data_IF_445256657098
#
_entry.id   IF_445256657098
#
_cell.length_a   1.000
_cell.length_b   1.000
_cell.length_c   1.000
_cell.angle_alpha   90.00
_cell.angle_beta   90.00
_cell.angle_gamma   90.00
#
_symmetry.space_group_name_H-M   'P 1'
#
loop_
_entity.id
_entity.type
_entity.pdbx_description
1 polymer ?
#
# COMPACT_ATOMS: atom_id res chain seq x y z
N UNK A 1 18.13 -15.04 3.19
CA UNK A 1 16.83 -14.39 3.17
C UNK A 1 16.76 -13.05 2.38
N UNK A 2 16.36 -13.29 0.98
CA UNK A 2 16.31 -11.83 0.43
C UNK A 2 15.96 -11.23 0.88
N UNK A 3 16.34 -9.59 0.44
CA UNK A 3 15.86 -8.40 0.97
C UNK A 3 14.36 -8.01 1.33
N UNK A 4 14.22 -8.33 -0.45
CA UNK A 4 12.45 -7.69 -0.64
C UNK A 4 12.01 -8.35 0.55
N UNK A 5 12.47 -9.67 0.70
CA UNK A 5 11.22 -10.75 1.95
C UNK A 5 11.14 -10.58 3.06
N UNK A 6 12.44 -9.96 4.09
CA UNK A 6 12.45 -9.23 4.91
C UNK A 6 11.76 -7.93 5.38
N UNK A 7 11.75 -7.01 4.20
CA UNK A 7 10.35 -5.85 3.93
C UNK A 7 8.90 -6.28 3.94
N UNK A 8 9.05 -6.93 3.05
CA UNK A 8 7.60 -7.47 3.18
C UNK A 8 7.09 -8.25 4.32
N UNK A 9 7.87 -8.61 5.42
CA UNK A 9 7.08 -9.52 6.67
C UNK A 9 7.34 -8.00 7.88
N UNK A 10 7.82 -6.85 7.46
CA UNK A 10 8.01 -6.04 8.38
C UNK A 10 6.90 -5.15 8.10
N UNK A 11 6.45 -5.02 6.60
CA UNK A 11 5.07 -3.89 6.58
C UNK A 11 4.10 -5.04 7.31
N UNK A 12 4.04 -6.39 6.88
CA UNK A 12 2.66 -6.72 7.25
C UNK A 12 2.42 -7.11 8.37
N UNK A 13 3.40 -7.23 9.58
CA UNK A 13 4.10 -6.70 11.01
C UNK A 13 3.09 -5.34 11.33
N UNK A 14 3.79 -4.09 10.83
CA UNK A 14 3.17 -3.13 11.20
C UNK A 14 2.39 -2.90 10.96
N UNK A 15 1.05 -2.80 10.03
CA UNK A 15 -0.38 -3.41 9.25
C UNK A 15 -1.12 -3.81 10.11
N UNK A 16 -0.69 -4.56 10.72
CA UNK A 16 -1.46 -5.66 11.58
C UNK A 16 -1.44 -5.07 12.86
N UNK A 17 -0.10 -4.57 13.56
CA UNK A 17 0.08 -3.50 14.81
C UNK A 17 -0.78 -2.23 14.48
N UNK A 18 -0.82 -1.56 13.50
CA UNK A 18 -1.85 -0.48 13.04
C UNK A 18 -3.38 -0.54 13.09
N UNK A 19 -3.69 -1.45 12.80
CA UNK A 19 -5.12 -2.08 12.68
C UNK A 19 -5.54 -2.23 14.17
N UNK A 20 -4.58 -2.44 15.21
CA UNK A 20 -5.51 -3.02 16.36
C UNK A 20 -5.67 -4.36 16.45
N UNK A 21 -6.14 -5.25 15.47
CA UNK A 21 -6.34 -6.28 15.86
C UNK A 21 -5.71 -7.51 15.96
N UNK A 22 -5.98 -8.49 16.84
CA UNK A 22 -5.19 -9.17 17.62
C UNK A 22 -5.17 -10.42 16.52
N UNK A 23 -3.95 -11.40 16.55
CA UNK A 23 -3.70 -12.35 15.19
C UNK A 23 -5.04 -13.19 15.32
N UNK A 24 -5.66 -13.22 16.70
CA UNK A 24 -6.70 -14.84 16.55
C UNK A 24 -8.24 -13.73 15.80
N UNK A 25 -8.43 -12.29 16.24
CA UNK A 25 -9.09 -12.00 15.29
C UNK A 25 -8.88 -12.05 14.15
N UNK A 26 -7.99 -11.75 13.38
CA UNK A 26 -7.77 -11.62 11.98
C UNK A 26 -7.35 -12.91 11.50
N UNK A 27 -6.74 -14.10 12.43
CA UNK A 27 -7.26 -15.70 11.81
C UNK A 27 -8.55 -15.91 11.82
N UNK A 28 -9.79 -15.48 12.42
CA UNK A 28 -11.08 -15.72 12.32
C UNK A 28 -11.80 -15.29 11.04
N UNK A 29 -11.35 -13.88 11.05
CA UNK A 29 -11.84 -12.62 9.31
C UNK A 29 -11.61 -13.83 8.79
N UNK A 30 -9.78 -13.88 7.88
CA UNK A 30 -9.67 -14.52 6.72
C UNK A 30 -9.80 -15.57 6.34
N UNK A 31 -10.29 -16.90 7.70
CA UNK A 31 -10.57 -17.79 7.56
C UNK A 31 -9.15 -18.77 7.85
N UNK A 32 -7.85 -18.71 8.50
CA UNK A 32 -6.97 -19.13 8.45
C UNK A 32 -6.62 -19.80 10.31
N UNK A 33 -5.43 -20.89 10.19
CA UNK A 33 -4.94 -20.70 11.87
C UNK A 33 -3.93 -19.17 12.28
N UNK A 34 -3.90 -19.01 13.25
CA UNK A 34 -3.36 -18.32 14.05
C UNK A 34 -1.66 -18.31 13.52
N UNK A 35 -1.21 -19.53 13.68
CA UNK A 35 0.00 -20.11 12.85
C UNK A 35 0.31 -19.82 11.48
N UNK A 36 -0.59 -19.69 10.87
CA UNK A 36 -0.87 -18.71 9.20
C UNK A 36 -0.18 -17.30 9.56
N UNK A 37 -1.57 -16.66 10.40
CA UNK A 37 -1.01 -15.21 10.20
C UNK A 37 0.46 -15.23 11.06
N UNK A 38 0.72 -15.96 11.86
CA UNK A 38 2.41 -15.68 12.70
C UNK A 38 3.27 -15.91 11.95
N UNK A 39 3.40 -17.00 10.92
CA UNK A 39 4.20 -17.13 9.56
C UNK A 39 4.61 -16.24 8.59
N UNK A 40 3.13 -15.36 8.44
CA UNK A 40 3.02 -14.26 7.40
C UNK A 40 4.07 -12.85 7.90
N UNK A 41 4.24 -12.67 9.58
CA UNK A 41 4.90 -11.87 10.03
C UNK A 41 6.06 -12.23 10.20
N UNK A 42 6.82 -13.42 10.23
CA UNK A 42 7.93 -13.83 10.59
C UNK A 42 8.83 -14.00 8.98
N UNK A 43 7.93 -14.17 8.23
CA UNK A 43 8.68 -14.99 6.83
C UNK A 43 8.68 -13.94 5.86
N UNK A 44 7.11 -12.68 5.53
CA UNK A 44 6.63 -12.04 4.59
C UNK A 44 6.24 -13.03 3.54
N UNK A 45 5.70 -14.18 3.60
CA UNK A 45 5.10 -15.24 2.83
C UNK A 45 3.65 -15.50 3.04
N UNK A 46 3.24 -15.12 2.26
CA UNK A 46 1.60 -15.12 2.12
C UNK A 46 1.00 -15.20 0.89
N UNK A 47 -0.01 -16.31 0.94
CA UNK A 47 -0.51 -16.22 -0.74
C UNK A 47 -1.30 -15.42 -1.46
N UNK A 48 -1.22 -14.34 -2.72
CA UNK A 48 -2.50 -13.91 -3.46
C UNK A 48 -3.79 -13.67 -2.44
N UNK A 49 -4.52 -14.75 -2.69
CA UNK A 49 -5.82 -15.08 -1.82
C UNK A 49 -5.78 -14.39 -0.44
N UNK A 50 -4.75 -14.80 0.09
CA UNK A 50 -4.97 -13.99 1.62
C UNK A 50 -4.20 -12.80 1.95
N UNK A 51 -3.46 -12.34 1.05
CA UNK A 51 -3.36 -11.02 1.41
C UNK A 51 -4.45 -10.29 0.12
N UNK A 52 -5.35 -10.31 -0.06
CA UNK A 52 -6.52 -9.65 -0.55
C UNK A 52 -7.54 -9.77 0.56
N UNK A 53 -7.90 -10.77 1.12
CA UNK A 53 -9.00 -10.84 2.24
C UNK A 53 -8.16 -10.12 3.51
N UNK A 54 -6.82 -10.56 3.53
CA UNK A 54 -6.11 -9.54 4.87
C UNK A 54 -6.30 -8.03 4.34
N UNK A 55 -6.07 -7.46 3.28
CA UNK A 55 -6.37 -6.26 2.84
C UNK A 55 -7.86 -5.80 3.18
N UNK A 56 -8.84 -6.36 2.86
CA UNK A 56 -10.11 -6.10 3.25
C UNK A 56 -10.16 -5.73 4.50
N UNK A 57 -9.86 -7.12 5.21
CA UNK A 57 -9.96 -7.24 6.66
C UNK A 57 -9.39 -5.63 7.46
N UNK A 58 -8.02 -5.44 7.47
CA UNK A 58 -7.44 -4.48 8.04
C UNK A 58 -7.78 -2.89 7.32
N UNK A 59 -8.67 -3.06 6.23
CA UNK A 59 -8.83 -1.14 5.45
C UNK A 59 -7.26 -0.87 4.72
N UNK A 60 -6.66 -2.03 4.28
CA UNK A 60 -4.87 -1.22 3.55
C UNK A 60 -5.47 -1.86 2.05
N UNK A 61 -5.06 -1.16 1.41
CA UNK A 61 -4.89 -1.73 -0.24
C UNK A 61 -3.31 -3.14 -0.09
N UNK A 62 -4.10 -4.20 -0.71
CA UNK A 62 -3.08 -4.84 -1.25
C UNK A 62 -1.95 -5.00 -1.45
N UNK A 63 -1.63 -3.69 -2.52
CA UNK A 63 -0.04 -3.52 -2.96
C UNK A 63 0.68 -2.69 -2.06
N UNK A 64 -0.16 -2.21 -1.06
CA UNK A 64 0.45 -1.26 -0.11
C UNK A 64 1.21 -2.43 1.30
N UNK A 65 0.38 -3.98 1.11
CA UNK A 65 0.86 -4.68 2.18
C UNK A 65 1.89 -4.96 1.88
N UNK A 66 2.12 -5.31 0.40
CA UNK A 66 3.33 -6.26 -0.71
C UNK A 66 4.30 -4.99 -0.92
N UNK A 67 4.31 -4.35 -1.11
CA UNK A 67 5.37 -3.27 -1.62
C UNK A 67 5.55 -1.81 -0.20
N UNK A 68 4.74 -1.83 0.36
CA UNK A 68 4.89 -0.59 0.86
C UNK A 68 4.03 0.71 0.20
N UNK A 69 4.20 1.81 1.02
CA UNK A 69 3.21 2.80 0.48
C UNK A 69 5.04 3.09 -0.59
N UNK A 70 4.82 2.90 -2.26
CA UNK A 70 5.27 3.33 -3.01
C UNK A 70 5.90 4.60 -3.05
N UNK A 71 6.91 5.06 -2.14
CA UNK A 71 7.08 6.91 -2.65
C UNK A 71 6.54 7.45 -3.86
N UNK A 72 6.36 6.70 -4.91
CA UNK A 72 5.86 6.43 -6.52
C UNK A 72 4.35 6.80 -6.58
N UNK A 73 3.63 6.02 -5.57
CA UNK A 73 2.28 6.82 -6.03
C UNK A 73 1.99 7.75 -4.78
N UNK A 74 0.91 8.66 -5.04
CA UNK A 74 0.87 9.76 -3.95
C UNK A 74 -0.20 9.20 -2.79
N UNK A 75 0.15 9.15 -1.93
CA UNK A 75 -1.29 8.72 -0.64
C UNK A 75 -2.68 9.04 -1.07
N UNK A 76 -3.96 8.94 -0.95
CA UNK A 76 -4.73 8.60 -1.27
C UNK A 76 -5.71 10.11 -0.82
N UNK A 77 -5.29 10.77 0.15
CA UNK A 77 -5.32 12.66 0.44
C UNK A 77 -4.04 13.35 0.12
N UNK A 78 -2.78 13.11 -0.19
CA UNK A 78 -1.97 13.95 -0.58
C UNK A 78 -2.24 15.02 -1.91
N UNK A 79 -1.16 16.03 -1.85
CA UNK A 79 -1.57 16.86 -3.04
C UNK A 79 -1.21 16.68 -4.43
N UNK A 80 0.26 15.25 -4.25
CA UNK A 80 -0.02 14.72 -5.71
C UNK A 80 -1.21 13.94 -5.97
N UNK A 81 -2.05 13.03 -5.30
CA UNK A 81 -2.72 12.11 -5.16
C UNK A 81 -4.16 13.08 -5.90
N UNK A 82 -4.47 14.26 -5.09
CA UNK A 82 -5.26 14.96 -5.95
C UNK A 82 -4.78 15.69 -6.82
N UNK A 83 -3.99 16.24 -7.11
CA UNK A 83 -3.56 16.95 -8.43
C UNK A 83 -3.76 16.06 -9.58
N UNK A 84 -2.76 14.54 -9.44
CA UNK A 84 -3.32 13.89 -10.49
C UNK A 84 -4.76 13.41 -10.97
N UNK A 85 -5.90 13.03 -10.08
CA UNK A 85 -7.18 12.90 -10.32
C UNK A 85 -7.88 14.29 -11.23
N UNK A 86 -7.19 15.74 -10.98
CA UNK A 86 -7.71 17.17 -11.39
C UNK A 86 -7.04 17.31 -12.58
N UNK A 87 -6.21 16.63 -12.91
CA UNK A 87 -5.29 16.59 -14.08
C UNK A 87 -6.07 15.59 -15.39
N UNK A 88 -6.76 14.70 -14.67
CA UNK A 88 -7.24 13.49 -15.70
C UNK A 88 -8.25 14.46 -16.47
N UNK A 89 -8.93 15.59 -15.84
CA UNK A 89 -10.20 16.17 -16.04
C UNK A 89 -9.64 17.75 -16.26
N UNK A 90 -8.52 17.60 -16.61
CA UNK A 90 -8.30 19.12 -17.49
C UNK A 90 -8.36 19.39 -18.64
N UNK A 91 -8.93 20.34 -19.33
CA UNK A 91 -9.23 20.66 -20.53
C UNK A 91 -7.71 21.13 -21.09
N UNK A 92 -7.69 20.79 -22.45
CA UNK A 92 -6.60 20.61 -23.34
C UNK A 92 -5.69 22.11 -23.80
N UNK A 93 -6.41 23.31 -23.39
CA UNK A 93 -6.21 24.36 -23.66
C UNK A 93 -5.95 24.81 -22.23
N UNK A 94 -5.55 24.36 -21.23
CA UNK A 94 -4.91 24.53 -20.24
C UNK A 94 -3.47 23.64 -20.04
N UNK A 95 -3.47 23.46 -20.70
CA UNK A 95 -2.00 21.98 -20.61
C UNK A 95 -0.76 23.19 -20.67
N UNK A 96 -0.62 24.10 -20.90
CA UNK A 96 0.55 24.92 -20.80
C UNK A 96 0.50 25.35 -19.51
N UNK A 97 -0.32 24.92 -18.49
CA UNK A 97 0.30 25.07 -17.29
C UNK A 97 0.65 23.97 -16.37
N UNK A 98 0.34 23.00 -16.69
CA UNK A 98 1.01 21.93 -16.38
C UNK A 98 2.28 21.83 -17.00
N UNK A 99 3.04 22.06 -18.37
CA UNK A 99 4.64 22.25 -19.04
C UNK A 99 5.13 23.42 -18.02
N UNK A 100 4.68 24.54 -17.30
CA UNK A 100 5.44 25.21 -16.48
C UNK A 100 5.54 24.69 -15.33
N UNK A 101 4.57 23.81 -14.52
CA UNK A 101 4.81 23.06 -13.54
C UNK A 101 5.97 21.93 -14.09
N UNK A 102 5.85 21.58 -15.05
CA UNK A 102 6.35 19.94 -15.60
C UNK A 102 8.43 20.84 -15.83
N UNK A 103 8.62 21.82 -16.23
CA UNK A 103 9.87 22.36 -16.36
C UNK A 103 10.38 22.70 -15.17
N UNK A 104 9.56 23.59 -13.61
CA UNK A 104 9.96 23.52 -13.12
C UNK A 104 10.82 22.69 -11.86
N UNK A 105 9.66 21.59 -12.21
CA UNK A 105 10.17 19.84 -11.37
C UNK A 105 11.36 19.57 -12.25
N UNK A 106 11.71 19.50 -13.36
CA UNK A 106 13.25 19.24 -14.54
C UNK A 106 14.28 20.24 -14.19
N UNK A 107 14.42 21.34 -13.98
CA UNK A 107 15.37 22.34 -12.92
C UNK A 107 16.00 22.00 -12.13
N UNK A 108 15.35 20.96 -11.31
CA UNK A 108 15.88 20.45 -9.55
C UNK A 108 16.79 19.57 -9.91
#
# INVERSE_FOLDING_TARGET
MTESRSKQAELLKESIIKSGLSKAEISRQVGVTRTSVSRWIKTGYISKEHIIKLSSVLGVDAMTLLHGFSKDKPGAGSLQAKAHRLIDNLPKEKYYKLEEVIRLLEED
#
